data_IF_475239036809
#
_entry.id   IF_475239036809
#
_cell.length_a   1.000
_cell.length_b   1.000
_cell.length_c   1.000
_cell.angle_alpha   90.00
_cell.angle_beta   90.00
_cell.angle_gamma   90.00
#
_symmetry.space_group_name_H-M   'P 1'
#
loop_
_entity.id
_entity.type
_entity.pdbx_description
1 polymer ?
#
# COMPACT_ATOMS: atom_id res chain seq x y z
N UNK A 1 24.57 11.66 -19.64
CA UNK A 1 25.86 10.87 -18.97
C UNK A 1 25.30 9.91 -18.23
N UNK A 2 25.49 8.39 -18.05
CA UNK A 2 25.29 7.32 -17.14
C UNK A 2 26.21 6.96 -16.06
N UNK A 3 26.12 7.23 -15.38
CA UNK A 3 27.14 7.18 -13.72
C UNK A 3 26.55 6.24 -12.80
N UNK A 4 27.65 5.10 -12.05
CA UNK A 4 27.40 3.81 -11.32
C UNK A 4 26.44 4.79 -10.12
N UNK A 5 26.27 3.56 -9.23
CA UNK A 5 25.47 3.67 -8.30
C UNK A 5 25.95 3.13 -7.03
N UNK A 6 26.35 3.33 -5.75
CA UNK A 6 26.51 2.18 -4.65
C UNK A 6 25.49 0.96 -4.72
N UNK A 7 26.00 -0.15 -4.47
CA UNK A 7 25.26 -1.36 -4.64
C UNK A 7 24.58 -1.23 -3.59
N UNK A 8 24.64 -0.71 -2.37
CA UNK A 8 24.00 -0.57 -1.27
C UNK A 8 22.82 0.26 -0.92
N UNK A 9 22.77 1.55 -2.14
CA UNK A 9 21.95 2.18 -2.28
C UNK A 9 21.20 1.83 -3.64
N UNK A 10 21.35 0.87 -4.49
CA UNK A 10 20.60 0.75 -6.07
C UNK A 10 19.36 -0.30 -5.52
N UNK A 11 18.56 0.33 -4.08
CA UNK A 11 17.14 -0.30 -4.28
C UNK A 11 16.45 0.83 -4.37
N UNK A 12 16.82 2.17 -4.27
CA UNK A 12 16.23 3.79 -4.60
C UNK A 12 15.82 3.81 -5.81
N UNK A 13 16.98 3.46 -6.48
CA UNK A 13 15.81 3.43 -7.73
C UNK A 13 14.75 2.82 -8.07
N UNK A 14 14.55 1.54 -7.42
CA UNK A 14 13.13 0.93 -7.23
C UNK A 14 11.84 1.34 -6.43
N UNK A 15 12.13 2.71 -5.75
CA UNK A 15 11.88 3.32 -5.35
C UNK A 15 10.42 4.67 -5.84
N UNK A 16 10.81 4.31 -6.68
CA UNK A 16 9.96 5.27 -8.10
C UNK A 16 8.15 4.95 -7.98
N UNK A 17 7.74 3.19 -7.41
CA UNK A 17 6.74 2.75 -7.52
C UNK A 17 5.96 3.70 -6.73
N UNK A 18 4.23 2.95 -7.01
CA UNK A 18 3.14 3.77 -6.22
C UNK A 18 3.12 3.43 -4.50
N UNK A 19 3.27 4.35 -3.63
CA UNK A 19 3.29 4.30 -2.14
C UNK A 19 2.01 3.43 -1.75
N UNK A 20 1.88 1.90 -1.05
CA UNK A 20 0.61 1.70 -0.70
C UNK A 20 0.85 1.15 0.67
N UNK A 21 -0.41 1.31 1.53
CA UNK A 21 -0.67 1.56 2.54
C UNK A 21 -0.90 -0.17 3.04
N UNK A 22 -0.61 -0.71 3.97
CA UNK A 22 -0.52 -2.41 4.45
C UNK A 22 -1.20 -2.06 6.01
N UNK A 23 -2.56 -2.78 5.58
CA UNK A 23 -3.49 -2.79 6.92
C UNK A 23 -3.63 -4.34 7.31
N UNK A 24 -3.82 -4.83 8.72
CA UNK A 24 -4.27 -5.71 9.44
C UNK A 24 -5.00 -5.58 10.30
N UNK A 25 -5.76 -6.73 10.73
CA UNK A 25 -6.61 -6.48 12.42
C UNK A 25 -6.14 -7.84 12.88
N UNK A 26 -6.59 -8.08 14.10
CA UNK A 26 -6.66 -9.63 14.92
C UNK A 26 -7.26 -9.31 16.37
N UNK A 27 -8.44 -10.14 16.63
CA UNK A 27 -9.02 -9.89 18.09
C UNK A 27 -9.40 -8.42 18.46
N UNK A 28 -9.40 -7.94 17.72
CA UNK A 28 -9.62 -6.03 18.30
C UNK A 28 -8.93 -5.21 18.03
N UNK A 29 -7.56 -6.13 17.85
CA UNK A 29 -6.47 -4.95 17.73
C UNK A 29 -6.23 -4.71 16.27
N UNK A 30 -5.80 -3.36 15.49
CA UNK A 30 -5.52 -3.31 14.04
C UNK A 30 -4.53 -2.10 14.07
N UNK A 31 -3.83 -2.33 13.18
CA UNK A 31 -2.44 -1.05 12.31
C UNK A 31 -2.95 -1.20 10.98
N UNK A 32 -2.39 0.08 10.74
CA UNK A 32 -1.51 0.51 9.36
C UNK A 32 -0.55 1.26 9.29
N UNK A 33 0.28 0.82 8.12
CA UNK A 33 1.99 1.22 8.05
C UNK A 33 1.65 1.67 6.32
N UNK A 34 2.69 2.18 6.36
CA UNK A 34 3.11 2.34 4.78
C UNK A 34 4.72 1.73 3.90
N UNK A 35 3.99 1.49 3.15
CA UNK A 35 5.17 0.17 2.56
C UNK A 35 5.26 1.04 1.09
N UNK A 36 6.72 0.78 0.58
CA UNK A 36 6.94 1.19 -0.62
C UNK A 36 6.81 -0.11 -1.70
N UNK A 37 7.34 -1.07 -1.46
CA UNK A 37 7.26 -2.95 -2.02
C UNK A 37 6.56 -3.51 -1.57
N UNK A 38 5.35 -3.02 -2.55
CA UNK A 38 4.43 -4.30 -2.92
C UNK A 38 4.15 -4.33 -4.82
N UNK A 39 3.45 -5.14 -5.46
CA UNK A 39 3.58 -5.08 -6.81
C UNK A 39 2.53 -6.38 -6.76
N UNK A 40 1.72 -6.22 -7.61
CA UNK A 40 0.79 -7.25 -8.70
C UNK A 40 1.38 -8.65 -8.77
N UNK A 41 1.43 -10.01 -8.64
CA UNK A 41 2.29 -11.01 -8.94
C UNK A 41 0.72 -12.02 -9.72
N UNK A 42 -0.33 -12.08 -9.92
CA UNK A 42 -0.57 -12.65 -10.74
C UNK A 42 -1.73 -12.56 -10.92
N UNK A 43 -2.73 -13.01 -12.31
CA UNK A 43 -4.29 -12.07 -12.65
C UNK A 43 -4.90 -13.03 -12.14
N UNK A 44 -5.28 -14.45 -12.27
CA UNK A 44 -6.00 -15.35 -12.00
C UNK A 44 -5.37 -16.79 -11.26
N UNK A 45 -5.85 -16.74 -10.07
CA UNK A 45 -6.29 -15.69 -9.38
C UNK A 45 -5.57 -14.71 -8.97
N UNK A 46 -6.50 -13.25 -8.38
CA UNK A 46 -4.96 -11.49 -8.75
C UNK A 46 -4.30 -12.25 -6.96
N UNK A 47 -3.18 -12.29 -7.49
CA UNK A 47 -2.43 -11.82 -6.36
C UNK A 47 -1.23 -10.37 -6.13
N UNK A 48 -1.21 -10.20 -5.21
CA UNK A 48 0.39 -9.77 -5.10
C UNK A 48 1.15 -9.69 -3.80
N UNK A 49 2.15 -9.30 -4.10
CA UNK A 49 3.51 -9.40 -2.77
C UNK A 49 3.73 -7.94 -2.19
N UNK A 50 3.60 -8.15 -1.09
CA UNK A 50 4.49 -7.12 -0.06
C UNK A 50 5.65 -7.33 0.66
N UNK A 51 6.35 -6.40 0.75
CA UNK A 51 7.56 -6.82 1.83
C UNK A 51 7.38 -6.61 3.52
N UNK A 52 7.17 -6.63 4.28
CA UNK A 52 6.97 -6.74 5.29
C UNK A 52 7.95 -6.97 6.80
N UNK A 53 8.75 -6.38 7.06
CA UNK A 53 10.09 -6.23 7.90
C UNK A 53 9.51 -6.63 9.07
N UNK A 54 10.22 -8.25 10.06
CA UNK A 54 9.83 -8.57 11.59
C UNK A 54 9.90 -7.43 12.47
N UNK A 55 9.95 -6.39 12.18
CA UNK A 55 10.21 -5.10 13.17
C UNK A 55 8.71 -4.70 13.28
N UNK A 56 8.19 -4.68 12.36
CA UNK A 56 6.59 -4.26 11.97
C UNK A 56 5.41 -4.84 12.99
N UNK A 57 4.66 -3.74 13.45
CA UNK A 57 3.53 -4.45 14.11
C UNK A 57 2.68 -5.08 13.53
N UNK A 58 2.30 -4.14 12.14
CA UNK A 58 1.34 -4.99 11.37
C UNK A 58 1.80 -6.36 11.14
N UNK A 59 3.18 -7.12 10.73
CA UNK A 59 3.35 -8.35 10.17
C UNK A 59 2.53 -8.97 11.43
N UNK A 60 2.63 -8.76 12.54
CA UNK A 60 2.26 -9.97 13.92
C UNK A 60 1.12 -9.94 13.65
N UNK A 61 0.47 -8.73 13.54
CA UNK A 61 -1.69 -8.99 13.07
C UNK A 61 -1.72 -10.13 11.79
N UNK A 62 -1.03 -9.93 10.91
CA UNK A 62 -1.23 -10.95 9.01
C UNK A 62 -0.70 -12.24 9.66
N UNK A 63 0.27 -11.92 10.59
CA UNK A 63 0.55 -13.82 11.08
C UNK A 63 -0.47 -14.50 11.68
N UNK A 64 -0.95 -13.53 12.66
CA UNK A 64 -2.17 -13.92 13.40
C UNK A 64 -3.83 -14.77 12.25
N UNK A 65 -3.78 -13.61 11.99
CA UNK A 65 -4.86 -13.20 11.56
C UNK A 65 -5.35 -13.75 10.00
N UNK A 66 -4.17 -13.99 9.36
CA UNK A 66 -4.54 -14.69 7.62
C UNK A 66 -4.36 -13.52 6.58
N UNK A 67 -4.89 -12.60 7.12
CA UNK A 67 -5.40 -11.00 6.36
C UNK A 67 -4.44 -10.07 6.53
N UNK A 68 -5.22 -9.36 5.32
CA UNK A 68 -4.32 -8.38 5.03
C UNK A 68 -5.13 -7.40 3.80
N UNK A 69 -4.88 -5.98 3.68
CA UNK A 69 -5.19 -4.73 2.89
C UNK A 69 -4.22 -4.33 2.39
N UNK A 70 -4.21 -3.91 1.51
CA UNK A 70 -2.99 -3.56 0.26
C UNK A 70 -3.91 -1.79 0.02
N UNK A 71 -3.93 -0.63 0.56
CA UNK A 71 -4.46 0.69 -0.43
C UNK A 71 -3.56 1.20 -1.03
N UNK A 72 -4.83 2.32 -2.00
CA UNK A 72 -3.24 3.21 -2.79
C UNK A 72 -3.68 4.51 -2.00
N UNK A 73 -2.83 5.28 -1.41
CA UNK A 73 -3.53 6.41 -0.79
C UNK A 73 -3.44 7.21 -1.88
N UNK A 74 -4.14 8.70 -1.60
CA UNK A 74 -3.99 9.67 -2.43
C UNK A 74 -3.14 11.03 -1.86
N UNK A 75 -3.15 12.08 -2.78
CA UNK A 75 -2.17 13.28 -2.32
C UNK A 75 -2.81 13.86 -1.47
N UNK A 76 -4.40 13.80 -1.06
CA UNK A 76 -5.36 14.73 -0.13
C UNK A 76 -4.38 14.13 1.29
N UNK A 77 -4.20 12.75 1.86
CA UNK A 77 -3.88 12.10 2.60
C UNK A 77 -2.48 11.65 2.55
N UNK A 78 -1.22 12.32 2.08
CA UNK A 78 0.22 12.26 2.11
C UNK A 78 0.31 12.61 3.48
N UNK A 79 0.17 13.57 4.44
CA UNK A 79 0.58 13.58 6.11
C UNK A 79 0.44 12.90 7.02
N UNK A 80 -0.46 11.88 6.74
CA UNK A 80 -0.62 11.50 7.12
C UNK A 80 -0.41 9.99 6.38
N UNK A 81 -0.37 9.57 5.49
CA UNK A 81 0.67 8.15 5.13
C UNK A 81 2.10 8.77 5.50
N UNK A 82 2.87 9.47 5.60
CA UNK A 82 4.13 9.85 6.02
C UNK A 82 3.82 9.27 7.95
N UNK A 83 2.96 10.03 8.59
CA UNK A 83 2.79 9.53 9.74
C UNK A 83 2.83 8.48 9.84
N UNK A 84 2.05 7.76 9.34
CA UNK A 84 1.98 6.18 9.37
C UNK A 84 2.83 5.22 8.94
N UNK A 85 3.87 5.55 8.09
CA UNK A 85 5.13 5.26 7.55
C UNK A 85 6.28 5.35 8.88
N UNK A 86 6.20 6.70 9.59
CA UNK A 86 7.51 7.17 10.78
C UNK A 86 7.23 6.61 12.21
N UNK A 87 5.50 6.18 12.69
CA UNK A 87 4.97 6.17 13.52
C UNK A 87 5.01 4.41 13.65
N UNK A 88 5.76 3.46 14.99
CA UNK A 88 5.20 2.42 15.02
C UNK A 88 4.59 2.30 15.74
N UNK A 89 3.34 1.21 15.89
CA UNK A 89 2.50 0.83 16.94
C UNK A 89 3.25 0.00 18.26
N UNK A 90 4.39 -0.57 18.06
CA UNK A 90 5.17 -1.16 19.16
C UNK A 90 5.36 -0.13 19.80
N UNK A 91 5.82 1.43 19.54
CA UNK A 91 6.20 2.33 20.64
C UNK A 91 5.15 3.32 20.69
N UNK A 92 3.81 3.45 19.66
CA UNK A 92 2.92 3.98 20.30
C UNK A 92 1.70 3.28 19.61
N UNK A 93 1.10 2.46 21.06
CA UNK A 93 -0.78 1.87 20.94
C UNK A 93 -1.44 3.22 20.56
N UNK A 94 -1.28 4.32 20.66
CA UNK A 94 -2.19 5.14 20.14
C UNK A 94 -2.01 5.75 18.45
N UNK A 95 -0.93 5.30 17.75
CA UNK A 95 -0.66 5.30 16.79
C UNK A 95 -1.75 5.71 15.93
N UNK A 96 -2.81 4.74 15.19
CA UNK A 96 -4.17 5.32 14.62
C UNK A 96 -4.59 6.61 14.76
N UNK A 97 -5.27 6.99 16.20
CA UNK A 97 -5.71 7.62 16.32
C UNK A 97 -4.83 9.00 16.34
N UNK A 98 -3.85 9.24 16.88
CA UNK A 98 -2.58 9.94 16.52
C UNK A 98 -1.83 10.31 15.35
N UNK A 99 -1.95 9.26 14.53
CA UNK A 99 -2.04 10.03 12.82
C UNK A 99 -3.26 10.49 12.13
N UNK A 100 -4.06 10.44 13.02
CA UNK A 100 -5.57 11.56 12.34
C UNK A 100 -5.58 10.29 11.36
N UNK A 101 -6.15 9.02 11.31
CA UNK A 101 -6.62 8.16 10.58
C UNK A 101 -8.51 7.98 10.53
N UNK A 102 -9.24 7.97 9.52
CA UNK A 102 -10.41 8.08 9.78
C UNK A 102 -10.83 6.67 8.39
N UNK A 103 -11.40 5.53 9.25
CA UNK A 103 -11.46 4.24 8.72
C UNK A 103 -13.08 4.18 8.30
N UNK A 104 -13.00 3.18 7.25
CA UNK A 104 -13.78 3.12 6.43
C UNK A 104 -14.06 1.62 6.75
N UNK A 105 -15.38 1.47 7.33
CA UNK A 105 -15.60 -0.18 7.51
C UNK A 105 -16.92 -0.63 6.40
N UNK A 106 -16.38 -2.10 6.07
CA UNK A 106 -16.91 -2.79 4.98
C UNK A 106 -17.56 -4.11 6.17
N UNK A 107 -18.56 -4.17 5.39
CA UNK A 107 -19.42 -5.04 6.90
C UNK A 107 -18.60 -6.26 6.82
N UNK A 108 -18.06 -7.05 5.68
CA UNK A 108 -17.96 -8.21 5.86
C UNK A 108 -16.32 -8.25 5.91
N UNK A 109 -15.95 -7.11 6.63
CA UNK A 109 -14.27 -7.48 6.57
C UNK A 109 -13.76 -6.42 7.85
N UNK A 110 -13.44 -7.54 9.23
CA UNK A 110 -12.84 -6.59 10.07
C UNK A 110 -11.56 -5.67 10.01
N UNK A 111 -11.30 -5.25 8.92
CA UNK A 111 -9.99 -5.22 8.59
C UNK A 111 -10.20 -2.52 8.92
N UNK A 112 -8.86 -2.63 9.32
CA UNK A 112 -9.16 -1.00 9.48
C UNK A 112 -8.83 -1.06 7.76
N UNK A 113 -9.90 -0.12 7.35
CA UNK A 113 -9.92 0.65 5.83
C UNK A 113 -8.95 2.14 5.71
N UNK A 114 -8.82 2.71 5.57
CA UNK A 114 -8.17 4.54 5.41
C UNK A 114 -9.06 4.66 4.77
N UNK A 115 -10.06 5.85 5.05
CA UNK A 115 -10.58 7.13 4.40
C UNK A 115 -9.32 7.66 3.54
N UNK A 116 -9.77 8.55 2.37
CA UNK A 116 -9.17 8.78 1.16
C UNK A 116 -8.15 8.09 0.26
N UNK A 117 -8.19 6.65 0.54
CA UNK A 117 -7.69 6.18 -0.29
C UNK A 117 -7.88 6.48 -1.64
N UNK A 118 -7.95 5.71 -3.00
CA UNK A 118 -7.84 5.63 -4.54
C UNK A 118 -8.81 4.35 -4.53
N UNK A 119 -7.92 3.13 -3.54
CA UNK A 119 -8.55 1.76 -3.84
C UNK A 119 -7.92 1.44 -2.42
N UNK A 120 -8.97 -0.08 -2.23
CA UNK A 120 -8.53 -1.12 -1.07
C UNK A 120 -8.45 -2.38 -1.72
N UNK A 121 -8.37 -3.65 -1.51
CA UNK A 121 -7.42 -4.50 -1.78
C UNK A 121 -7.41 -5.36 0.03
N UNK A 122 -8.46 -6.39 -0.22
CA UNK A 122 -8.45 -7.38 0.93
C UNK A 122 -7.60 -8.91 0.24
N UNK A 123 -7.00 -9.09 1.02
CA UNK A 123 -6.23 -10.44 0.67
C UNK A 123 -5.82 -11.24 1.86
N UNK A 124 -6.08 -12.31 1.29
CA UNK A 124 -5.96 -13.96 2.40
C UNK A 124 -4.47 -14.54 2.01
N UNK A 125 -3.52 -14.15 3.18
CA UNK A 125 -2.39 -14.67 2.96
C UNK A 125 -2.51 -15.52 2.46
N UNK A 126 -0.93 -16.16 1.58
CA UNK A 126 -1.03 -17.59 1.12
C UNK A 126 0.25 -17.75 2.33
N UNK A 127 0.10 -19.21 2.63
CA UNK A 127 1.21 -19.55 3.49
C UNK A 127 2.53 -20.00 2.75
N UNK A 128 3.61 -19.17 2.92
CA UNK A 128 4.84 -19.06 2.06
C UNK A 128 6.25 -19.25 3.01
N UNK A 129 5.80 -19.76 3.98
CA UNK A 129 6.75 -19.35 5.17
C UNK A 129 8.45 -19.57 4.94
N UNK A 130 9.02 -19.92 3.82
CA UNK A 130 10.42 -19.73 3.62
C UNK A 130 10.54 -18.20 2.93
N UNK A 131 9.68 -17.76 2.13
CA UNK A 131 9.46 -16.49 1.62
C UNK A 131 9.38 -15.19 2.70
N UNK A 132 8.49 -15.41 3.74
CA UNK A 132 8.12 -14.90 4.71
C UNK A 132 9.11 -14.73 5.99
N UNK A 133 10.09 -15.69 6.14
CA UNK A 133 11.09 -15.49 7.01
C UNK A 133 12.32 -15.24 6.19
N UNK A 134 12.83 -15.50 4.81
CA UNK A 134 13.93 -15.24 4.68
C UNK A 134 14.07 -14.40 3.52
N UNK A 135 13.05 -13.32 3.63
CA UNK A 135 12.49 -12.23 2.50
C UNK A 135 11.42 -11.04 3.15
N UNK A 136 10.97 -11.81 4.35
CA UNK A 136 10.19 -11.10 4.75
C UNK A 136 9.11 -10.90 3.57
N UNK A 137 8.95 -11.07 2.46
CA UNK A 137 7.81 -11.25 1.71
C UNK A 137 6.76 -12.31 1.84
N UNK A 138 5.47 -11.20 2.27
CA UNK A 138 3.98 -12.14 1.83
C UNK A 138 3.21 -11.78 0.37
N UNK A 139 2.82 -12.68 0.11
CA UNK A 139 1.90 -13.07 -1.12
C UNK A 139 0.53 -13.21 -0.23
N UNK A 140 -0.10 -12.35 -0.93
CA UNK A 140 -2.13 -12.38 -0.95
C UNK A 140 -2.50 -12.81 -1.96
N UNK A 141 -4.02 -13.59 -1.78
CA UNK A 141 -5.06 -13.86 -3.03
C UNK A 141 -6.02 -13.00 -2.37
N UNK A 142 -6.13 -11.94 -3.47
CA UNK A 142 -7.62 -10.88 -3.48
C UNK A 142 -8.58 -11.68 -3.34
N UNK A 143 -9.83 -11.30 -2.13
CA UNK A 143 -10.80 -12.16 -1.78
C UNK A 143 -11.85 -10.65 -1.86
N UNK A 144 -11.54 -9.27 -1.98
CA UNK A 144 -11.95 -8.39 -2.11
C UNK A 144 -11.45 -7.12 -2.53
N UNK A 145 -12.16 -5.99 -3.59
CA UNK A 145 -11.56 -5.19 -4.27
C UNK A 145 -12.17 -4.17 -4.14
N UNK A 146 -11.87 -3.22 -4.16
CA UNK A 146 -12.92 -1.71 -4.37
C UNK A 146 -11.98 -0.44 -4.40
N UNK A 147 -12.71 0.32 -5.47
CA UNK A 147 -12.06 1.44 -5.62
C UNK A 147 -12.68 2.79 -5.62
N UNK A 148 -12.58 4.02 -5.53
CA UNK A 148 -13.07 5.21 -5.50
C UNK A 148 -13.72 5.38 -7.18
N UNK A 149 -14.80 5.60 -7.56
CA UNK A 149 -15.12 5.55 -8.98
C UNK A 149 -14.68 7.23 -9.80
N UNK A 150 -14.50 8.18 -9.22
CA UNK A 150 -14.09 9.41 -9.38
C UNK A 150 -12.46 9.02 -10.07
N UNK A 151 -12.03 8.42 -10.00
CA UNK A 151 -10.40 8.13 -10.49
C UNK A 151 -10.34 6.67 -10.78
N UNK A 152 -11.18 5.87 -10.70
CA UNK A 152 -10.88 4.39 -11.14
C UNK A 152 -12.46 3.88 -12.18
N UNK A 153 -12.53 4.07 -13.09
CA UNK A 153 -13.49 4.21 -14.42
C UNK A 153 -12.96 3.11 -15.18
N UNK A 154 -14.05 2.01 -15.22
CA UNK A 154 -14.28 0.88 -16.51
C UNK A 154 -13.39 -0.15 -16.53
N UNK A 155 -12.22 -0.16 -14.92
CA UNK A 155 -11.70 -1.16 -15.04
C UNK A 155 -9.92 -0.15 -15.10
N UNK A 156 -9.82 0.99 -15.53
CA UNK A 156 -8.95 2.14 -15.82
C UNK A 156 -8.71 2.80 -14.75
N UNK A 157 -7.68 3.52 -14.54
CA UNK A 157 -7.21 4.68 -14.11
C UNK A 157 -7.52 5.43 -14.56
N UNK A 158 -8.36 6.62 -14.42
CA UNK A 158 -8.94 8.21 -15.08
C UNK A 158 -8.63 9.38 -13.95
N UNK A 159 -6.95 9.91 -14.00
CA UNK A 159 -7.20 11.39 -13.18
C UNK A 159 -7.08 12.30 -14.07
N UNK A 160 -7.96 12.15 -15.20
CA UNK A 160 -7.20 14.06 -16.03
C UNK A 160 -8.55 14.55 -16.25
N UNK A 161 -10.15 13.81 -15.24
CA UNK A 161 -10.57 14.96 -15.35
C UNK A 161 -11.30 14.53 -13.32
N UNK A 162 -10.23 14.25 -12.23
CA UNK A 162 -10.14 14.10 -11.12
C UNK A 162 -9.69 15.21 -10.37
N UNK A 163 -9.76 15.74 -9.62
CA UNK A 163 -9.05 16.70 -8.31
C UNK A 163 -7.63 16.15 -8.55
N UNK A 164 -6.80 17.28 -8.32
CA UNK A 164 -5.44 16.73 -8.38
C UNK A 164 -5.04 16.27 -7.08
N UNK A 165 -5.68 16.15 -6.27
CA UNK A 165 -5.39 15.94 -4.30
C UNK A 165 -5.99 14.45 -4.59
N UNK A 166 -6.46 14.02 -5.33
CA UNK A 166 -7.02 12.05 -5.92
C UNK A 166 -5.74 11.36 -6.51
N UNK A 167 -4.82 12.44 -7.04
CA UNK A 167 -3.66 11.57 -7.75
C UNK A 167 -3.06 10.82 -6.25
N UNK A 168 -2.48 9.50 -7.18
CA UNK A 168 -2.04 8.55 -6.50
C UNK A 168 -0.55 9.46 -6.02
N UNK A 169 0.04 8.69 -5.09
CA UNK A 169 1.60 8.83 -4.44
C UNK A 169 2.64 7.94 -4.80
N UNK A 170 4.28 8.17 -5.23
CA UNK A 170 5.08 8.03 -5.57
C UNK A 170 5.75 8.47 -4.39
N UNK A 171 6.39 7.46 -3.00
CA UNK A 171 7.40 8.26 -1.67
C UNK A 171 8.75 7.36 -2.86
N UNK A 172 9.76 8.50 -2.34
CA UNK A 172 10.96 8.72 -2.69
C UNK A 172 12.16 8.33 -1.33
N UNK A 173 11.89 9.43 -0.64
CA UNK A 173 12.89 9.16 0.49
C UNK A 173 12.48 10.42 1.69
N UNK A 174 12.31 10.31 2.69
CA UNK A 174 12.71 11.86 3.57
C UNK A 174 11.57 12.50 3.75
N UNK A 175 10.19 11.91 3.55
CA UNK A 175 9.03 13.10 3.45
C UNK A 175 8.67 13.45 1.80
N UNK A 176 9.46 12.85 0.96
CA UNK A 176 9.19 13.27 -0.31
C UNK A 176 8.42 12.52 -1.20
N UNK A 177 7.43 12.83 -1.95
CA UNK A 177 6.55 12.41 -2.65
C UNK A 177 6.86 12.63 -4.21
N UNK A 178 6.41 11.82 -5.11
CA UNK A 178 5.61 12.65 -6.54
C UNK A 178 4.33 12.14 -6.52
N UNK A 179 3.15 12.38 -7.05
CA UNK A 179 2.11 12.72 -7.34
C UNK A 179 2.32 11.77 -9.13
N UNK A 180 0.76 11.26 -9.06
CA UNK A 180 1.01 10.68 -10.36
C UNK A 180 0.78 11.74 -11.27
N UNK A 181 1.82 11.43 -12.61
CA UNK A 181 1.69 12.59 -13.50
C UNK A 181 0.64 12.40 -14.56
N UNK A 182 0.56 13.64 -15.86
CA UNK A 182 -0.66 13.36 -17.09
C UNK A 182 -0.36 12.52 -17.34
N UNK A 183 -1.76 12.53 -18.48
CA UNK A 183 -1.27 10.53 -19.15
C UNK A 183 -0.91 11.24 -20.75
N UNK A 184 0.11 10.17 -21.06
CA UNK A 184 0.37 9.66 -22.09
C UNK A 184 -0.10 8.43 -22.95
N UNK A 185 -0.49 8.85 -23.93
CA UNK A 185 -1.25 8.22 -24.88
C UNK A 185 -0.03 7.63 -26.02
N UNK A 186 0.34 6.55 -26.22
CA UNK A 186 1.18 5.95 -27.35
C UNK A 186 0.36 4.80 -27.68
N UNK A 187 0.67 5.52 -28.97
CA UNK A 187 -0.48 4.33 -30.05
C UNK A 187 0.43 3.16 -30.62
N UNK A 188 -0.25 1.65 -30.11
CA UNK A 188 0.96 0.33 -31.05
C UNK A 188 0.84 0.59 -31.98
N UNK A 189 2.20 0.58 -32.41
CA UNK A 189 2.59 0.49 -33.64
C UNK A 189 1.79 -1.26 -34.19
N UNK A 190 1.04 -1.21 -35.71
CA UNK A 190 0.25 -1.82 -35.98
C UNK A 190 1.01 -2.58 -36.75
#
# INVERSE_FOLDING_TARGET
>A
MIKPIDLDRAYRLLNIGATTLVSAAHEGDADIMAAAWATALDLTPCKATVVIDKSHYTRKLIEKSGFFALMIPTAAIAPIVMNLGTVSKNDNPRKLEECGTRLVTLPEYDMPLLEGCAAWIVFRAVPELHNQEAYDLFIGEAVAAFADDRVFVNGRWNFEEAPDDLRTLHYVAGGHFYTIGDALEVPASA
#
